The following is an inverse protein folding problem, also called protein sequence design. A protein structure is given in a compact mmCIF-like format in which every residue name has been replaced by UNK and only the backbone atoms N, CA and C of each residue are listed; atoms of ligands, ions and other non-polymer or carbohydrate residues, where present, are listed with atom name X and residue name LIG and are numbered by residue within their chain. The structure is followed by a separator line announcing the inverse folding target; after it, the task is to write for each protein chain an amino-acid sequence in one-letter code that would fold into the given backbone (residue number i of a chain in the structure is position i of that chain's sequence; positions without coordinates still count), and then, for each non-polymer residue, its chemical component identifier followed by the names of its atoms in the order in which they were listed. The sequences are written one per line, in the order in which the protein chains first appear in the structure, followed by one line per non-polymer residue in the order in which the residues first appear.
data_IF_898296024094
#
_entry.id   IF_898296024094
#
_cell.length_a   1.000
_cell.length_b   1.000
_cell.length_c   1.000
_cell.angle_alpha   90.00
_cell.angle_beta   90.00
_cell.angle_gamma   90.00
#
_symmetry.space_group_name_H-M   'P 1'
#
loop_
_entity.id
_entity.type
_entity.pdbx_description
1 polymer ?
#
# COMPACT_ATOMS: atom_id res chain seq x y z
N UNK A 1 12.51 -24.37 -27.59
CA UNK A 1 13.73 -23.87 -28.05
C UNK A 1 14.75 -24.12 -27.25
N UNK A 2 16.30 -24.39 -27.33
CA UNK A 2 16.90 -24.62 -26.19
C UNK A 2 17.77 -23.41 -25.65
N UNK A 3 17.17 -22.35 -24.50
CA UNK A 3 18.12 -21.53 -24.07
C UNK A 3 19.00 -21.93 -22.98
N UNK A 4 19.65 -21.41 -23.04
CA UNK A 4 20.67 -21.89 -21.80
C UNK A 4 20.53 -20.92 -20.99
N UNK A 5 19.92 -21.97 -19.97
CA UNK A 5 20.26 -21.05 -18.25
C UNK A 5 20.97 -21.08 -16.89
N UNK A 6 20.87 -20.48 -16.37
CA UNK A 6 21.40 -20.79 -15.06
C UNK A 6 20.87 -20.36 -13.74
N UNK A 7 20.51 -21.45 -12.56
CA UNK A 7 20.04 -21.59 -11.36
C UNK A 7 20.87 -20.75 -10.95
N UNK A 8 20.30 -19.52 -9.98
CA UNK A 8 20.83 -18.75 -8.86
C UNK A 8 20.23 -18.67 -7.56
N UNK A 9 20.89 -19.43 -6.94
CA UNK A 9 20.07 -20.06 -5.25
C UNK A 9 19.87 -19.00 -4.24
N UNK A 10 18.31 -18.56 -4.60
CA UNK A 10 18.63 -17.32 -3.63
C UNK A 10 18.91 -17.34 -2.17
N UNK A 11 18.76 -17.95 -1.58
CA UNK A 11 19.99 -18.67 -0.42
C UNK A 11 21.43 -17.84 0.17
N UNK A 12 22.03 -17.75 -1.47
CA UNK A 12 23.06 -17.58 -1.17
C UNK A 12 23.33 -15.77 -1.78
N UNK A 13 22.33 -15.22 -2.06
CA UNK A 13 22.47 -13.66 -1.70
C UNK A 13 21.26 -12.76 -1.01
N UNK A 14 20.18 -13.54 -1.18
CA UNK A 14 18.95 -13.12 -0.19
C UNK A 14 19.13 -12.99 1.11
N UNK A 15 19.45 -11.94 1.62
CA UNK A 15 19.77 -11.75 3.07
C UNK A 15 19.10 -10.85 3.77
N UNK A 16 18.19 -11.30 4.99
CA UNK A 16 18.00 -9.88 5.82
C UNK A 16 19.12 -9.75 6.95
N UNK A 17 19.32 -8.50 7.18
CA UNK A 17 19.57 -7.35 8.14
C UNK A 17 19.44 -7.41 9.28
N UNK A 18 20.39 -7.06 10.53
CA UNK A 18 19.66 -6.96 12.20
C UNK A 18 18.70 -6.35 12.18
N UNK A 19 18.17 -5.64 11.53
CA UNK A 19 16.52 -5.23 11.63
C UNK A 19 15.46 -5.78 11.02
N UNK A 20 15.83 -6.84 10.58
CA UNK A 20 14.97 -7.83 10.09
C UNK A 20 14.43 -7.24 8.62
N UNK A 21 15.06 -6.06 8.08
CA UNK A 21 14.96 -5.54 6.40
C UNK A 21 15.96 -5.84 5.84
N UNK A 22 15.38 -6.53 4.16
CA UNK A 22 16.54 -6.59 3.22
C UNK A 22 17.94 -5.99 3.08
N UNK A 23 19.41 -6.81 3.54
CA UNK A 23 20.55 -5.79 3.30
C UNK A 23 20.55 -5.97 1.50
N UNK A 24 20.70 -4.88 1.12
CA UNK A 24 20.56 -4.51 0.08
C UNK A 24 22.02 -4.65 -0.47
N UNK A 25 22.87 -4.07 0.27
CA UNK A 25 24.58 -4.35 -0.22
C UNK A 25 25.19 -5.84 -0.30
N UNK A 26 24.41 -6.45 0.96
CA UNK A 26 24.84 -8.04 0.72
C UNK A 26 24.29 -8.60 -0.70
N UNK A 27 22.73 -8.16 -0.96
CA UNK A 27 22.17 -8.48 -2.09
C UNK A 27 23.12 -8.43 -3.36
N UNK A 28 23.71 -6.89 -3.46
CA UNK A 28 23.81 -6.67 -4.68
C UNK A 28 25.54 -7.16 -4.64
N UNK A 29 26.37 -7.22 -3.54
CA UNK A 29 27.39 -7.56 -4.05
C UNK A 29 27.67 -9.16 -4.36
N UNK A 30 26.93 -10.12 -3.61
CA UNK A 30 26.56 -11.20 -4.53
C UNK A 30 25.89 -11.66 -5.34
N UNK A 31 24.96 -11.46 -5.42
CA UNK A 31 24.14 -11.42 -6.92
C UNK A 31 25.34 -11.19 -7.79
N UNK A 32 26.13 -9.85 -8.20
CA UNK A 32 27.03 -9.42 -8.91
C UNK A 32 27.70 -10.44 -9.11
N UNK A 33 28.56 -11.08 -8.00
CA UNK A 33 29.19 -11.63 -8.21
C UNK A 33 28.88 -13.43 -9.10
N UNK A 34 27.90 -13.93 -8.90
CA UNK A 34 27.30 -14.87 -9.69
C UNK A 34 27.09 -14.52 -11.43
N UNK A 35 26.12 -13.21 -11.01
CA UNK A 35 26.48 -12.74 -12.99
C UNK A 35 27.88 -13.22 -13.43
N UNK A 36 28.54 -12.53 -12.83
CA UNK A 36 30.09 -12.66 -13.76
C UNK A 36 30.40 -13.16 -13.67
N UNK A 37 30.22 -14.36 -12.76
CA UNK A 37 30.58 -15.88 -13.29
C UNK A 37 30.08 -17.02 -14.63
N UNK A 38 29.13 -15.89 -14.93
CA UNK A 38 27.82 -16.49 -16.02
C UNK A 38 27.79 -15.60 -16.49
N UNK A 39 28.71 -14.75 -17.22
CA UNK A 39 28.33 -13.77 -18.17
C UNK A 39 28.28 -14.19 -19.76
N UNK A 40 28.50 -15.19 -20.04
CA UNK A 40 27.96 -15.59 -21.64
C UNK A 40 26.41 -16.47 -21.11
N UNK A 41 25.87 -16.33 -20.25
CA UNK A 41 24.12 -17.28 -19.89
C UNK A 41 23.45 -15.57 -20.29
N UNK A 42 22.27 -15.55 -20.86
CA UNK A 42 21.72 -14.49 -20.95
C UNK A 42 19.84 -15.01 -20.25
N UNK A 43 19.75 -16.45 -19.46
CA UNK A 43 18.45 -16.57 -18.69
C UNK A 43 19.19 -17.20 -17.56
N UNK A 44 18.65 -15.81 -16.34
CA UNK A 44 19.06 -16.27 -14.95
C UNK A 44 17.61 -17.36 -14.33
N UNK A 45 17.48 -18.14 -13.55
CA UNK A 45 16.63 -18.51 -12.54
C UNK A 45 16.66 -18.35 -11.20
N UNK A 46 15.46 -18.01 -10.46
CA UNK A 46 16.33 -17.92 -9.14
C UNK A 46 15.12 -18.56 -8.15
N UNK A 47 14.73 -18.65 -7.15
CA UNK A 47 13.67 -18.72 -6.37
C UNK A 47 13.32 -17.09 -5.68
N UNK A 48 12.00 -17.00 -5.64
CA UNK A 48 11.35 -15.89 -4.92
C UNK A 48 10.73 -16.18 -3.34
N UNK A 49 10.53 -15.18 -2.56
CA UNK A 49 10.06 -15.26 -1.32
C UNK A 49 11.09 -15.80 -0.27
N UNK A 50 12.16 -17.30 -0.50
CA UNK A 50 13.55 -17.13 0.73
C UNK A 50 14.34 -16.21 0.72
N UNK A 51 14.95 -16.59 1.88
CA UNK A 51 16.11 -15.35 2.13
C UNK A 51 17.05 -16.28 3.37
N UNK A 52 17.86 -15.51 4.05
CA UNK A 52 18.35 -16.23 5.24
C UNK A 52 18.33 -14.76 5.72
N UNK A 53 18.02 -14.83 7.11
CA UNK A 53 17.98 -13.66 8.35
C UNK A 53 19.87 -13.59 8.89
N UNK A 54 19.79 -12.41 9.71
CA UNK A 54 21.14 -11.94 10.21
C UNK A 54 21.96 -12.90 10.85
N UNK A 55 21.01 -14.34 11.32
CA UNK A 55 22.37 -15.29 12.03
C UNK A 55 22.62 -16.57 10.97
N UNK A 56 22.00 -15.98 9.34
CA UNK A 56 22.32 -17.48 8.65
C UNK A 56 21.13 -18.07 8.31
N UNK A 57 20.54 -18.25 9.08
CA UNK A 57 19.38 -19.50 9.60
C UNK A 57 18.09 -18.95 8.00
N UNK A 58 17.19 -19.79 7.24
CA UNK A 58 16.32 -19.84 6.41
C UNK A 58 15.76 -19.53 6.82
N UNK A 59 14.98 -17.91 6.43
CA UNK A 59 13.66 -17.24 6.78
C UNK A 59 13.07 -16.69 5.27
N UNK A 60 12.00 -15.74 5.14
CA UNK A 60 11.32 -15.69 4.29
C UNK A 60 11.00 -14.12 4.06
N UNK A 61 10.32 -13.79 3.16
CA UNK A 61 10.28 -12.52 2.77
C UNK A 61 8.86 -11.51 3.04
N UNK A 62 8.29 -12.33 3.95
CA UNK A 62 6.75 -12.50 4.18
C UNK A 62 5.97 -11.95 3.04
N UNK A 63 4.96 -11.19 3.23
CA UNK A 63 3.39 -11.50 2.05
C UNK A 63 3.89 -10.63 1.15
N UNK A 64 3.70 -10.55 -0.27
CA UNK A 64 4.21 -10.47 -1.56
C UNK A 64 5.72 -10.47 -1.84
N UNK A 65 6.35 -11.43 -1.01
CA UNK A 65 7.96 -11.88 -1.00
C UNK A 65 8.45 -12.39 -2.07
N UNK A 66 7.91 -12.87 -3.18
CA UNK A 66 8.10 -12.95 -4.42
C UNK A 66 8.38 -11.60 -5.11
N UNK A 67 7.11 -10.95 -5.56
CA UNK A 67 7.52 -9.65 -6.06
C UNK A 67 8.30 -8.51 -5.19
N UNK A 68 8.58 -8.67 -4.09
CA UNK A 68 9.71 -7.93 -3.50
C UNK A 68 10.76 -8.43 -3.92
N UNK A 69 11.42 -9.72 -3.95
CA UNK A 69 12.43 -10.72 -4.43
C UNK A 69 12.76 -9.86 -5.90
N UNK A 70 11.65 -10.00 -7.07
CA UNK A 70 11.75 -9.22 -7.89
C UNK A 70 12.77 -7.91 -8.13
N UNK A 71 11.70 -7.27 -6.89
CA UNK A 71 12.25 -5.64 -7.03
C UNK A 71 13.69 -5.69 -6.36
N UNK A 72 14.09 -6.48 -5.26
CA UNK A 72 15.44 -6.26 -4.70
C UNK A 72 16.33 -6.89 -5.71
N UNK A 73 16.09 -8.06 -6.30
CA UNK A 73 16.72 -8.32 -7.49
C UNK A 73 17.01 -6.92 -8.58
N UNK A 74 15.96 -6.66 -9.32
CA UNK A 74 16.08 -5.23 -10.18
C UNK A 74 17.47 -4.13 -9.26
N UNK A 75 16.79 -3.88 -8.47
CA UNK A 75 17.79 -2.90 -8.09
C UNK A 75 19.14 -2.97 -7.92
N UNK A 76 19.29 -4.17 -7.50
CA UNK A 76 20.87 -4.94 -7.05
C UNK A 76 21.14 -4.60 -8.18
N UNK A 77 20.64 -4.80 -9.40
CA UNK A 77 21.21 -5.06 -11.01
C UNK A 77 20.97 -3.77 -12.09
N UNK A 78 20.41 -2.86 -11.28
CA UNK A 78 20.17 -1.97 -11.89
C UNK A 78 19.18 -2.58 -12.93
N UNK A 79 18.02 -3.20 -13.59
CA UNK A 79 17.35 -3.83 -14.19
C UNK A 79 17.02 -2.23 -15.22
N UNK A 80 16.57 -2.74 -16.17
CA UNK A 80 16.12 -1.27 -16.94
C UNK A 80 14.30 -1.55 -16.95
N UNK A 81 13.77 -2.53 -16.52
CA UNK A 81 12.60 -2.80 -16.12
C UNK A 81 12.49 -3.82 -15.27
N UNK A 82 11.03 -3.90 -14.17
CA UNK A 82 10.99 -5.57 -13.96
C UNK A 82 9.34 -5.32 -14.01
N UNK A 83 9.14 -6.72 -14.14
CA UNK A 83 8.44 -7.29 -14.45
C UNK A 83 7.48 -8.00 -13.87
N UNK A 84 5.70 -7.68 -13.23
CA UNK A 84 5.21 -8.86 -12.69
C UNK A 84 3.95 -9.40 -13.28
N UNK A 85 4.12 -10.52 -13.71
CA UNK A 85 3.14 -11.53 -14.30
C UNK A 85 2.57 -12.30 -13.22
N UNK A 86 0.94 -11.80 -13.35
CA UNK A 86 -0.17 -12.08 -12.90
C UNK A 86 -1.30 -12.82 -13.42
N UNK A 87 -2.71 -13.28 -13.24
CA UNK A 87 -3.67 -13.24 -13.96
C UNK A 87 -4.47 -12.28 -13.97
N UNK A 88 -4.15 -10.99 -14.07
CA UNK A 88 -4.71 -9.84 -14.00
C UNK A 88 -4.01 -8.89 -15.24
N UNK A 89 -4.89 -8.02 -15.44
CA UNK A 89 -4.63 -7.36 -17.01
C UNK A 89 -3.77 -5.76 -16.40
N UNK A 90 -3.67 -6.10 -15.41
CA UNK A 90 -2.71 -4.55 -14.29
C UNK A 90 -3.66 -4.05 -13.98
N UNK A 91 -3.61 -3.18 -13.25
CA UNK A 91 -4.43 -2.26 -11.83
C UNK A 91 -5.81 -1.90 -12.51
N UNK A 92 -7.05 -1.85 -11.98
CA UNK A 92 -8.06 -1.10 -12.40
C UNK A 92 -8.31 -0.28 -11.64
N UNK A 93 -9.46 0.63 -12.41
CA UNK A 93 -9.62 2.07 -11.44
C UNK A 93 -10.51 1.83 -10.31
N UNK A 94 -11.34 0.45 -9.91
CA UNK A 94 -11.82 0.35 -8.82
C UNK A 94 -11.98 -1.15 -8.74
N UNK A 95 -12.45 -2.18 -8.02
CA UNK A 95 -12.76 -3.72 -7.78
C UNK A 95 -13.38 -4.15 -9.18
N UNK A 96 -12.85 -4.80 -9.86
CA UNK A 96 -13.57 -5.69 -10.91
C UNK A 96 -14.68 -6.84 -10.25
N UNK A 97 -14.98 -7.34 -8.60
CA UNK A 97 -15.35 -8.01 -8.31
C UNK A 97 -16.62 -7.22 -7.43
N UNK A 98 -16.89 -5.93 -7.33
CA UNK A 98 -17.84 -5.07 -6.98
C UNK A 98 -18.70 -4.17 -8.01
N UNK A 99 -17.41 -3.48 -9.08
CA UNK A 99 -17.95 -3.23 -9.93
C UNK A 99 -17.47 -3.34 -11.18
N UNK A 100 -18.92 -4.00 -12.21
CA UNK A 100 -18.46 -4.19 -13.61
C UNK A 100 -17.73 -3.87 -14.99
N UNK A 101 -17.41 -2.36 -14.71
CA UNK A 101 -17.08 -1.57 -15.74
C UNK A 101 -16.24 -1.19 -14.94
N UNK A 102 -14.89 -1.69 -14.53
CA UNK A 102 -14.31 -1.08 -14.36
C UNK A 102 -12.53 -1.25 -15.96
N UNK A 103 -11.81 -0.08 -15.88
CA UNK A 103 -10.86 -0.16 -16.83
C UNK A 103 -9.47 -0.32 -16.51
N UNK A 104 -8.52 -0.44 -17.15
CA UNK A 104 -7.38 -1.05 -16.54
C UNK A 104 -6.40 0.37 -16.44
N UNK A 105 -5.88 0.87 -15.14
CA UNK A 105 -5.04 1.94 -14.78
C UNK A 105 -3.51 1.77 -15.78
N UNK A 106 -3.47 2.41 -16.71
CA UNK A 106 -2.07 2.61 -17.73
C UNK A 106 -0.64 2.73 -16.88
N UNK A 107 -1.02 4.32 -16.71
CA UNK A 107 0.42 4.71 -15.79
C UNK A 107 -0.16 5.06 -14.30
N UNK A 108 0.44 4.44 -13.41
CA UNK A 108 0.71 5.60 -11.85
C UNK A 108 2.61 5.80 -11.86
N UNK A 109 2.06 6.92 -11.03
CA UNK A 109 3.49 6.69 -10.08
C UNK A 109 3.33 5.77 -9.16
N UNK A 110 4.70 5.91 -8.50
CA UNK A 110 4.90 4.91 -7.34
C UNK A 110 4.52 5.59 -5.86
N UNK A 111 4.19 6.75 -5.92
CA UNK A 111 3.44 7.09 -4.60
C UNK A 111 2.06 6.64 -4.99
N UNK A 112 1.42 7.25 -5.65
CA UNK A 112 -0.08 6.66 -6.10
C UNK A 112 -0.23 4.92 -5.85
N UNK A 113 0.94 4.98 -6.69
CA UNK A 113 0.79 2.80 -6.08
C UNK A 113 1.11 2.20 -5.02
N UNK A 114 1.45 2.53 -4.30
CA UNK A 114 2.35 2.61 -2.66
C UNK A 114 0.76 2.96 -1.84
N UNK A 115 0.20 4.00 -1.95
CA UNK A 115 -0.97 4.05 -1.77
C UNK A 115 -1.87 3.20 -1.78
N UNK A 116 -2.53 2.63 -3.26
CA UNK A 116 -3.26 1.59 -4.08
C UNK A 116 -3.19 0.80 -2.89
N UNK A 117 -1.87 0.34 -2.96
CA UNK A 117 -1.64 -1.33 -2.35
C UNK A 117 -1.49 -1.03 -0.86
N UNK A 118 -1.82 -0.25 -0.03
CA UNK A 118 -1.67 0.18 1.32
C UNK A 118 -3.39 0.07 1.61
N UNK A 119 -4.12 0.48 1.10
CA UNK A 119 -5.19 0.52 0.84
C UNK A 119 -6.50 -0.64 0.25
N UNK A 120 -5.77 -1.53 -0.39
CA UNK A 120 -6.52 -2.46 0.03
C UNK A 120 -6.23 -3.16 -1.61
N UNK A 121 -5.60 -2.14 -2.55
CA UNK A 121 -5.25 -2.60 -3.87
C UNK A 121 -4.84 -3.92 -4.17
N UNK A 122 -5.31 -5.33 -3.66
CA UNK A 122 -4.58 -6.27 -4.00
C UNK A 122 -3.48 -7.06 -5.01
N UNK A 123 -2.96 -6.22 -5.60
CA UNK A 123 -2.07 -6.50 -6.74
C UNK A 123 -0.07 -6.76 -6.40
N UNK A 124 -0.06 -5.86 -5.90
CA UNK A 124 1.51 -5.20 -5.35
C UNK A 124 1.16 -5.03 -3.43
N UNK A 125 2.04 -5.28 -2.83
CA UNK A 125 2.66 -5.22 -1.66
C UNK A 125 2.91 -3.69 -1.59
N UNK A 126 2.52 -2.76 -1.03
CA UNK A 126 3.27 -1.71 -0.45
C UNK A 126 5.40 -1.86 -0.55
N UNK A 127 5.42 -3.13 0.09
CA UNK A 127 7.28 -3.08 0.29
C UNK A 127 7.75 -3.52 -1.07
N UNK A 128 7.21 -3.66 -2.40
CA UNK A 128 7.38 -4.43 -3.36
C UNK A 128 7.88 -3.42 -4.69
N UNK A 129 7.04 -1.93 -3.90
CA UNK A 129 7.42 -0.68 -5.32
C UNK A 129 8.52 0.03 -4.86
N UNK A 130 8.73 -0.16 -3.16
CA UNK A 130 9.87 1.07 -2.65
C UNK A 130 11.52 0.18 -2.70
N UNK A 131 11.96 -0.89 -3.06
CA UNK A 131 13.47 -0.78 -3.98
C UNK A 131 13.31 -0.29 -5.40
N UNK A 132 12.51 -0.62 -6.32
CA UNK A 132 12.28 -0.26 -7.50
C UNK A 132 12.15 1.49 -7.48
N UNK A 133 11.36 2.35 -6.57
CA UNK A 133 11.03 3.72 -6.52
C UNK A 133 12.38 4.12 -6.08
N UNK A 134 13.14 3.91 -5.13
CA UNK A 134 14.53 4.36 -5.06
C UNK A 134 15.60 4.48 -5.98
N UNK A 135 15.24 3.34 -6.65
CA UNK A 135 16.50 3.60 -8.19
C UNK A 135 16.02 3.63 -8.91
N UNK A 136 14.58 4.21 -9.44
CA UNK A 136 13.84 4.54 -10.37
C UNK A 136 13.69 3.63 -11.31
N UNK A 137 13.71 2.51 -11.31
CA UNK A 137 13.03 1.10 -11.91
C UNK A 137 11.99 1.17 -12.21
N UNK A 138 11.34 1.46 -13.62
CA UNK A 138 9.96 1.20 -13.89
C UNK A 138 9.72 -0.42 -13.36
N UNK A 139 8.21 -0.13 -12.80
CA UNK A 139 7.49 -1.25 -12.30
C UNK A 139 6.16 -1.72 -13.27
N UNK A 140 6.53 -2.82 -13.96
CA UNK A 140 4.98 -3.46 -14.89
C UNK A 140 3.84 -4.61 -14.51
N UNK A 141 3.25 -4.22 -14.37
CA UNK A 141 2.19 -4.97 -13.96
C UNK A 141 1.41 -6.07 -15.73
N UNK A 142 1.49 -6.79 -15.67
CA UNK A 142 1.43 -7.92 -16.75
C UNK A 142 0.60 -9.16 -16.81
N UNK A 143 -0.20 -9.34 -17.46
CA UNK A 143 -0.83 -10.65 -17.50
C UNK A 143 -0.40 -12.27 -18.29
N UNK A 144 0.08 -12.92 -17.16
CA UNK A 144 0.27 -14.31 -18.26
C UNK A 144 -0.11 -14.88 -19.10
N UNK A 145 -2.05 -14.49 -18.99
CA UNK A 145 -3.08 -15.05 -19.35
C UNK A 145 -3.04 -14.33 -20.99
N UNK A 146 -2.73 -13.40 -21.41
CA UNK A 146 -2.99 -11.89 -22.08
C UNK A 146 -1.46 -11.37 -22.26
N UNK A 147 -0.42 -11.97 -22.99
CA UNK A 147 0.51 -11.32 -22.75
C UNK A 147 0.87 -9.69 -23.55
N UNK A 148 -0.28 -9.89 -24.72
CA UNK A 148 0.25 -9.03 -25.51
C UNK A 148 -0.47 -7.49 -25.03
N UNK A 149 -1.75 -7.76 -23.92
CA UNK A 149 -1.97 -6.48 -22.50
C UNK A 149 -0.96 -5.66 -22.95
N UNK A 150 -1.13 -4.21 -22.47
CA UNK A 150 0.18 -3.01 -21.95
C UNK A 150 0.40 -3.15 -21.13
N UNK A 151 -0.65 -3.91 -19.77
CA UNK A 151 -1.14 -3.98 -18.30
C UNK A 151 -0.75 -2.42 -17.90
N UNK A 152 0.10 -2.29 -16.62
CA UNK A 152 -0.28 -0.98 -15.69
C UNK A 152 1.72 -0.83 -16.20
N UNK A 153 2.01 0.38 -15.84
CA UNK A 153 3.43 0.94 -15.61
C UNK A 153 3.66 1.73 -14.64
N UNK A 154 4.03 1.55 -13.86
CA UNK A 154 4.74 2.29 -12.63
C UNK A 154 5.78 2.94 -12.96
N UNK A 155 6.07 4.11 -12.45
CA UNK A 155 6.94 5.15 -12.72
C UNK A 155 7.13 5.94 -11.88
N UNK A 156 8.44 7.27 -12.01
CA UNK A 156 8.33 8.29 -11.14
C UNK A 156 7.13 9.60 -11.60
N UNK A 157 6.38 9.38 -13.27
CA UNK A 157 5.65 10.15 -13.76
C UNK A 157 4.49 10.22 -13.02
N UNK A 158 3.82 11.30 -12.88
CA UNK A 158 2.02 11.01 -12.96
C UNK A 158 1.47 11.67 -13.40
N UNK A 159 0.40 11.24 -14.26
CA UNK A 159 -0.52 11.90 -14.72
C UNK A 159 -1.54 13.59 -14.22
N UNK A 160 -0.92 14.61 -14.69
CA UNK A 160 -0.78 15.50 -13.86
C UNK A 160 -3.03 15.79 -13.99
N UNK A 161 -3.85 15.84 -12.77
CA UNK A 161 -5.52 16.37 -12.52
C UNK A 161 -5.94 15.68 -12.67
N UNK A 162 -5.71 13.81 -12.71
CA UNK A 162 -6.65 13.12 -12.91
C UNK A 162 -6.89 11.91 -11.50
N UNK A 163 -7.86 12.27 -11.40
CA UNK A 163 -8.04 10.85 -11.13
C UNK A 163 -7.86 8.95 -11.47
N UNK A 164 -7.01 8.59 -10.39
CA UNK A 164 -6.47 6.95 -10.94
C UNK A 164 -7.52 6.16 -10.78
N UNK A 165 -7.80 5.80 -9.29
CA UNK A 165 -8.41 4.55 -8.81
C UNK A 165 -8.76 4.67 -7.13
N UNK A 166 -9.65 3.86 -7.14
CA UNK A 166 -10.47 3.65 -6.03
C UNK A 166 -10.02 2.11 -5.13
N UNK A 167 -9.54 2.54 -3.93
CA UNK A 167 -9.32 1.28 -3.36
C UNK A 167 -10.29 0.98 -1.79
N UNK A 168 -10.34 -0.05 -1.32
CA UNK A 168 -10.85 -0.06 0.06
C UNK A 168 -10.39 -1.20 1.04
N UNK A 169 -9.79 -1.11 2.21
CA UNK A 169 -8.95 -1.49 3.17
C UNK A 169 -10.43 -1.90 4.06
N UNK A 170 -10.84 -3.42 3.88
CA UNK A 170 -12.03 -3.70 5.09
C UNK A 170 -11.55 -3.75 6.22
N UNK A 171 -12.19 -4.79 7.06
CA UNK A 171 -11.84 -4.51 8.59
C UNK A 171 -11.05 -3.67 9.63
N UNK A 172 -11.71 -2.46 9.20
CA UNK A 172 -11.43 -1.07 10.11
C UNK A 172 -12.19 -1.10 11.16
N UNK A 173 -11.54 -0.27 12.40
CA UNK A 173 -12.09 -0.65 13.74
C UNK A 173 -12.24 1.04 13.86
N UNK A 174 -12.94 1.85 14.01
CA UNK A 174 -13.18 3.41 14.15
C UNK A 174 -13.30 3.33 15.76
N UNK A 175 -11.72 4.77 15.88
CA UNK A 175 -11.78 4.87 17.27
C UNK A 175 -12.13 6.25 18.05
N UNK A 176 -13.00 7.08 18.51
CA UNK A 176 -13.55 8.01 19.09
C UNK A 176 -13.00 8.65 20.11
N UNK A 177 -12.00 9.63 20.68
CA UNK A 177 -11.30 9.23 21.56
C UNK A 177 -11.60 10.70 22.25
N UNK A 178 -12.45 11.66 23.44
CA UNK A 178 -12.61 12.80 23.64
C UNK A 178 -12.55 12.65 25.13
N UNK A 179 -11.25 14.07 25.21
CA UNK A 179 -10.41 14.65 26.43
C UNK A 179 -11.82 15.01 27.81
N UNK A 180 -12.08 14.07 28.55
CA UNK A 180 -13.26 14.12 29.80
C UNK A 180 -12.46 15.37 30.49
N UNK A 181 -11.10 15.53 30.71
CA UNK A 181 -10.92 17.02 31.00
C UNK A 181 -10.18 18.34 30.61
N UNK A 182 -10.20 19.49 31.01
CA UNK A 182 -9.17 20.37 30.21
C UNK A 182 -7.82 19.67 29.98
N UNK A 183 -7.35 19.04 29.56
CA UNK A 183 -6.26 19.05 29.15
C UNK A 183 -5.49 19.62 28.65
N UNK A 184 -4.45 20.78 28.17
CA UNK A 184 -3.60 20.83 27.23
C UNK A 184 -4.01 19.91 25.77
N UNK A 185 -3.96 20.70 24.60
CA UNK A 185 -4.52 19.48 23.39
C UNK A 185 -2.81 18.73 23.35
N UNK A 186 -1.65 19.24 23.06
CA UNK A 186 -0.13 18.95 23.10
C UNK A 186 -0.30 17.62 24.10
N UNK A 187 -0.63 17.97 25.29
CA UNK A 187 -0.99 16.79 26.22
C UNK A 187 -1.52 15.59 25.94
N UNK A 188 -2.54 15.85 25.80
CA UNK A 188 -3.72 14.91 25.11
C UNK A 188 -3.13 14.30 24.13
N UNK A 189 -3.07 14.74 22.78
CA UNK A 189 -1.98 14.07 21.91
C UNK A 189 -1.32 12.78 21.92
N UNK A 190 -0.30 13.82 22.46
CA UNK A 190 0.82 12.70 22.86
C UNK A 190 0.48 11.56 24.09
N UNK A 191 -0.23 11.96 24.99
CA UNK A 191 -0.82 10.56 25.69
C UNK A 191 -1.83 9.43 24.94
N UNK A 192 -2.39 9.92 24.06
CA UNK A 192 -2.88 9.09 23.18
C UNK A 192 -2.23 8.25 21.94
N UNK A 193 -1.28 8.82 21.48
CA UNK A 193 -0.34 7.61 20.76
C UNK A 193 1.06 6.97 21.20
N UNK A 194 1.02 7.89 22.49
CA UNK A 194 1.78 7.10 23.54
C UNK A 194 1.25 5.67 24.17
N UNK A 195 -0.37 5.74 24.11
CA UNK A 195 -1.00 3.72 24.29
C UNK A 195 -0.78 3.47 23.17
N UNK A 196 -0.86 4.10 21.87
CA UNK A 196 -0.95 3.01 20.35
C UNK A 196 0.40 2.64 20.31
N UNK A 197 1.61 3.48 20.50
CA UNK A 197 2.91 2.92 20.40
C UNK A 197 3.41 1.86 21.76
N UNK A 198 2.83 2.02 22.46
CA UNK A 198 2.92 0.76 23.28
C UNK A 198 2.26 -0.21 23.09
N UNK A 199 1.18 -0.26 22.94
CA UNK A 199 0.42 -1.63 22.16
C UNK A 199 0.95 -1.92 21.09
N UNK A 200 1.75 -0.69 20.62
CA UNK A 200 2.64 -1.58 19.22
C UNK A 200 1.49 -1.53 18.10
N UNK A 201 0.40 -0.76 17.71
CA UNK A 201 -0.65 -1.09 17.08
C UNK A 201 -0.79 0.09 16.21
N UNK A 202 -0.44 -0.18 14.97
CA UNK A 202 -0.50 1.24 13.56
C UNK A 202 -1.58 1.64 13.87
N UNK A 203 -1.52 2.85 13.25
CA UNK A 203 -2.85 3.80 12.88
C UNK A 203 -2.50 4.16 11.26
N UNK A 204 -4.05 3.57 11.34
CA UNK A 204 -4.32 3.97 9.32
C UNK A 204 -4.34 5.19 8.94
N UNK A 205 -5.71 5.80 9.75
CA UNK A 205 -5.91 7.29 9.65
C UNK A 205 -5.69 7.91 11.03
N UNK A 206 -5.76 9.51 10.84
CA UNK A 206 -6.31 10.27 11.90
C UNK A 206 -6.81 11.30 11.80
N UNK A 207 -7.47 12.13 12.50
CA UNK A 207 -8.02 13.41 12.80
C UNK A 207 -8.27 13.78 13.87
N UNK A 208 -8.21 15.29 14.20
CA UNK A 208 -7.74 15.47 15.45
C UNK A 208 -8.12 17.03 15.36
N UNK A 209 -9.04 17.23 17.15
CA UNK A 209 -9.29 18.58 16.83
C UNK A 209 -8.38 18.83 18.53
N UNK A 210 -8.71 20.56 18.74
CA UNK A 210 -8.50 20.33 20.33
C UNK A 210 -8.87 19.62 21.56
N UNK A 211 -10.12 18.62 21.17
CA UNK A 211 -10.60 18.14 22.22
C UNK A 211 -11.02 16.69 22.07
N UNK A 212 -10.94 16.03 20.27
CA UNK A 212 -11.37 14.82 20.24
C UNK A 212 -9.75 14.43 19.26
N UNK A 213 -9.69 13.45 19.47
CA UNK A 213 -9.14 12.45 18.47
C UNK A 213 -10.03 11.24 17.74
N UNK A 214 -10.19 11.49 16.38
CA UNK A 214 -10.46 10.03 15.68
C UNK A 214 -9.20 9.69 15.25
N UNK A 215 -9.30 7.93 15.08
CA UNK A 215 -8.26 6.80 14.64
C UNK A 215 -9.16 5.30 13.78
N UNK A 216 -8.68 5.42 13.17
CA UNK A 216 -9.16 4.24 12.31
C UNK A 216 -7.98 3.32 11.94
N UNK A 217 -7.83 2.07 12.79
CA UNK A 217 -7.28 0.78 12.47
C UNK A 217 -7.29 0.00 11.94
N UNK A 218 -6.63 -1.33 11.41
CA UNK A 218 -7.15 -2.76 11.21
C UNK A 218 -6.69 -3.77 11.83
N UNK A 219 -5.76 -3.47 12.81
CA UNK A 219 -5.43 -4.46 13.65
C UNK A 219 -5.69 -4.37 14.97
N UNK A 220 -7.15 -4.93 15.23
CA UNK A 220 -7.68 -4.73 16.46
C UNK A 220 -7.38 -5.56 17.89
N UNK A 221 -6.13 -6.41 17.87
CA UNK A 221 -5.54 -7.76 18.60
C UNK A 221 -5.58 -6.90 20.15
N UNK A 222 -4.80 -5.66 19.87
CA UNK A 222 -4.98 -4.77 21.47
C UNK A 222 -5.91 -3.75 21.96
N UNK A 223 -6.67 -3.72 20.73
CA UNK A 223 -8.18 -2.58 21.12
C UNK A 223 -8.50 -2.69 22.49
N UNK A 224 -8.92 -3.57 23.84
CA UNK A 224 -9.00 -3.62 24.74
C UNK A 224 -8.25 -3.16 25.53
N UNK A 225 -6.81 -3.04 25.61
CA UNK A 225 -6.16 -2.62 26.53
C UNK A 225 -6.01 -1.36 25.67
N UNK A 226 -5.79 -0.64 24.85
CA UNK A 226 -5.81 0.70 24.06
C UNK A 226 -6.92 1.63 24.56
N UNK A 227 -8.32 0.54 24.83
CA UNK A 227 -9.45 1.12 25.63
C UNK A 227 -9.54 1.66 26.60
N UNK A 228 -9.25 0.62 27.43
CA UNK A 228 -8.71 0.26 29.02
C UNK A 228 -8.05 1.34 29.64
N UNK A 229 -6.79 2.23 28.77
CA UNK A 229 -5.77 2.26 28.87
C UNK A 229 -6.31 4.19 28.82
N UNK A 230 -6.60 4.61 27.36
CA UNK A 230 -7.35 5.46 27.02
C UNK A 230 -8.70 5.90 28.12
N UNK A 231 -9.44 5.18 28.54
CA UNK A 231 -10.35 5.66 29.47
C UNK A 231 -10.55 5.96 30.71
N UNK A 232 -8.79 5.67 31.20
CA UNK A 232 -8.50 6.57 32.33
C UNK A 232 -8.78 8.17 32.20
N UNK A 233 -8.70 8.63 31.41
CA UNK A 233 -8.95 10.26 31.05
C UNK A 233 -9.23 10.69 30.03
N UNK A 234 -10.42 10.00 28.81
CA UNK A 234 -10.61 10.20 27.68
C UNK A 234 -12.19 9.18 28.14
N UNK A 235 -12.82 9.82 27.19
CA UNK A 235 -14.54 8.85 26.81
C UNK A 235 -14.12 8.65 25.76
N UNK A 236 -14.46 6.94 25.59
CA UNK A 236 -13.93 6.27 24.11
C UNK A 236 -14.69 6.02 23.96
N UNK A 237 -15.09 5.92 22.17
CA UNK A 237 -15.90 4.92 21.34
C UNK A 237 -15.58 4.36 20.43
N UNK A 238 -16.11 3.24 20.34
CA UNK A 238 -15.30 2.13 19.27
C UNK A 238 -16.49 1.66 18.31
N UNK A 239 -16.06 1.99 16.95
CA UNK A 239 -17.05 1.38 15.98
C UNK A 239 -16.58 0.67 14.84
N UNK A 240 -16.79 -0.71 15.19
CA UNK A 240 -15.99 -1.55 14.02
C UNK A 240 -17.16 -1.86 12.71
N UNK A 241 -16.23 -2.89 12.19
CA UNK A 241 -17.40 -3.46 10.58
C UNK A 241 -17.00 -2.20 9.89
N UNK A 242 -16.09 -1.09 9.93
CA UNK A 242 -16.08 -0.05 9.31
C UNK A 242 -15.07 -0.54 7.67
N UNK A 243 -15.16 0.49 7.12
CA UNK A 243 -14.20 0.45 5.48
C UNK A 243 -13.03 1.26 5.28
N UNK A 244 -11.94 1.79 4.96
CA UNK A 244 -11.40 2.93 4.52
C UNK A 244 -11.73 2.90 2.75
N UNK A 245 -11.66 3.78 2.05
CA UNK A 245 -12.61 3.86 0.56
C UNK A 245 -11.44 5.21 0.69
N UNK A 246 -10.47 4.52 -0.47
CA UNK A 246 -9.55 5.64 -0.88
C UNK A 246 -9.70 6.17 -2.22
N UNK A 247 -9.66 7.39 -2.35
CA UNK A 247 -9.79 7.53 -3.40
C UNK A 247 -8.05 8.22 -4.25
N UNK A 248 -7.30 7.76 -5.25
CA UNK A 248 -5.83 8.28 -5.56
C UNK A 248 -6.04 8.68 -6.89
N UNK A 249 -4.86 9.77 -6.89
CA UNK A 249 -4.61 10.29 -8.53
C UNK A 249 -3.71 11.85 -8.36
N UNK A 250 -3.63 12.63 -9.13
CA UNK A 250 -3.39 13.96 -8.88
C UNK A 250 -4.35 14.66 -8.03
N UNK A 251 -4.19 14.76 -6.87
CA UNK A 251 -4.95 15.60 -5.97
C UNK A 251 -4.16 16.21 -5.03
N UNK A 252 -3.33 17.29 -5.85
CA UNK A 252 -2.94 18.45 -5.68
C UNK A 252 -4.15 19.06 -5.02
N UNK A 253 -4.17 20.27 -4.21
CA UNK A 253 -4.50 21.13 -3.30
C UNK A 253 -5.17 22.19 -4.17
N UNK A 254 -4.24 22.81 -5.15
CA UNK A 254 -4.32 23.91 -6.07
C UNK A 254 -5.24 23.18 -7.92
N UNK A 255 -5.44 21.71 -7.97
CA UNK A 255 -6.35 21.56 -8.58
C UNK A 255 -7.70 21.74 -8.02
N UNK A 256 -8.62 21.91 -8.86
CA UNK A 256 -10.07 22.59 -8.34
C UNK A 256 -11.53 21.28 -9.01
N UNK A 257 -12.17 21.35 -8.12
CA UNK A 257 -13.33 20.74 -8.33
C UNK A 257 -13.14 19.11 -7.82
N UNK A 258 -12.20 18.51 -7.70
CA UNK A 258 -12.01 16.75 -7.58
C UNK A 258 -12.45 16.58 -6.19
N UNK A 259 -12.40 17.36 -4.85
CA UNK A 259 -13.35 17.35 -3.66
C UNK A 259 -15.07 17.63 -4.34
N UNK A 260 -15.23 18.36 -4.99
CA UNK A 260 -16.46 18.64 -5.15
C UNK A 260 -17.12 17.00 -5.89
N UNK A 261 -16.57 16.57 -6.27
CA UNK A 261 -17.02 15.10 -7.52
C UNK A 261 -16.62 14.36 -6.34
N UNK A 262 -15.63 13.93 -5.27
CA UNK A 262 -15.88 12.71 -4.98
C UNK A 262 -16.56 12.27 -3.43
N UNK A 263 -17.04 13.79 -2.90
CA UNK A 263 -18.05 13.99 -1.74
C UNK A 263 -19.44 14.14 -2.04
N UNK A 264 -19.55 15.00 -3.61
CA UNK A 264 -20.92 14.51 -4.33
C UNK A 264 -21.21 13.17 -4.99
N UNK A 265 -20.55 12.33 -5.34
CA UNK A 265 -20.60 11.24 -5.73
C UNK A 265 -21.19 10.32 -4.36
N UNK A 266 -20.67 10.74 -3.49
CA UNK A 266 -21.14 10.30 -1.92
C UNK A 266 -22.17 10.61 -1.07
N UNK A 267 -22.99 11.70 -1.60
CA UNK A 267 -23.84 12.30 -0.98
C UNK A 267 -25.22 11.50 -0.30
N UNK A 268 -25.68 9.92 -0.76
CA UNK A 268 -26.69 9.56 0.09
C UNK A 268 -25.76 8.52 0.57
N UNK A 269 -24.53 8.60 1.01
CA UNK A 269 -24.02 7.43 1.86
C UNK A 269 -23.23 8.27 2.86
N UNK A 270 -23.61 7.60 4.39
CA UNK A 270 -23.05 8.10 5.32
C UNK A 270 -21.52 8.26 5.37
N UNK A 271 -20.37 9.08 5.30
CA UNK A 271 -19.19 9.23 5.49
C UNK A 271 -19.18 9.49 6.94
N UNK A 272 -17.83 8.75 7.67
CA UNK A 272 -17.78 8.86 9.23
C UNK A 272 -16.72 9.70 9.56
N UNK A 273 -15.72 10.15 8.37
CA UNK A 273 -14.34 10.34 8.70
C UNK A 273 -13.28 10.26 7.18
N UNK A 274 -13.34 11.87 7.03
CA UNK A 274 -12.86 12.19 5.67
C UNK A 274 -11.28 12.75 5.87
N UNK A 275 -10.33 11.98 5.46
CA UNK A 275 -8.78 12.48 5.78
C UNK A 275 -8.27 12.89 4.48
N UNK A 276 -7.70 14.41 4.00
CA UNK A 276 -7.10 14.70 3.02
C UNK A 276 -6.09 15.90 3.54
N UNK A 277 -4.87 15.83 2.43
CA UNK A 277 -3.94 16.90 2.95
C UNK A 277 -2.79 16.67 3.44
N UNK A 278 -2.78 14.98 3.86
CA UNK A 278 -1.24 14.69 4.06
C UNK A 278 -0.30 14.13 3.09
N UNK A 279 -1.45 13.97 1.83
CA UNK A 279 -0.85 13.91 0.57
C UNK A 279 -1.09 14.56 -0.29
N UNK A 280 -0.68 14.89 -1.54
CA UNK A 280 -1.41 15.26 -2.74
C UNK A 280 -2.08 14.09 -3.66
N UNK A 281 -1.61 12.78 -3.22
CA UNK A 281 -2.14 11.55 -4.23
C UNK A 281 -3.42 10.80 -3.68
N UNK A 282 -3.86 11.01 -2.42
CA UNK A 282 -5.21 10.37 -2.31
C UNK A 282 -6.34 11.16 -1.13
N UNK A 283 -7.49 11.46 -1.00
CA UNK A 283 -8.51 11.44 0.12
C UNK A 283 -9.11 10.09 -0.05
N UNK A 284 -8.97 9.66 1.88
CA UNK A 284 -9.58 8.35 2.53
C UNK A 284 -10.83 8.53 3.24
N UNK A 285 -11.51 7.73 3.54
CA UNK A 285 -13.06 7.99 3.93
C UNK A 285 -13.56 7.05 4.34
N UNK A 286 -14.30 7.02 5.64
CA UNK A 286 -13.88 6.00 6.34
C UNK A 286 -15.84 5.97 6.63
N UNK A 287 -15.97 4.69 6.25
CA UNK A 287 -17.79 4.23 6.12
C UNK A 287 -17.98 2.83 7.03
N UNK A 288 -19.30 3.05 6.93
CA UNK A 288 -19.47 1.52 7.01
C UNK A 288 -19.24 0.42 5.92
N UNK A 289 -18.91 -0.96 6.83
CA UNK A 289 -18.68 -2.13 5.54
C UNK A 289 -19.92 -2.19 4.59
N UNK A 290 -21.05 -2.46 5.28
CA UNK A 290 -22.19 -2.27 4.61
C UNK A 290 -22.67 -1.48 3.75
N UNK A 291 -22.30 -0.04 3.58
CA UNK A 291 -21.82 0.86 2.33
C UNK A 291 -21.34 1.16 1.52
N UNK A 292 -19.45 0.27 1.54
CA UNK A 292 -18.58 -0.27 0.63
C UNK A 292 -18.72 -0.62 -0.77
N UNK A 293 -20.09 -0.99 -1.16
CA UNK A 293 -19.90 -1.62 -3.00
C UNK A 293 -21.13 -0.83 -3.46
N UNK A 294 -22.05 -0.05 -2.52
CA UNK A 294 -22.48 1.24 -2.89
C UNK A 294 -21.95 2.38 -3.57
N UNK A 295 -20.84 3.02 -2.32
CA UNK A 295 -19.60 3.65 -2.20
C UNK A 295 -18.68 3.71 -3.68
N UNK A 296 -17.98 2.31 -3.88
CA UNK A 296 -17.14 2.16 -5.02
C UNK A 296 -18.02 2.09 -6.55
N UNK A 297 -19.01 1.53 -6.48
CA UNK A 297 -20.05 1.91 -7.65
C UNK A 297 -20.26 3.60 -7.98
N UNK A 298 -20.84 4.19 -6.64
CA UNK A 298 -20.88 5.74 -7.15
C UNK A 298 -19.69 6.54 -7.48
N UNK A 299 -18.60 6.15 -6.70
CA UNK A 299 -17.76 6.96 -7.26
C UNK A 299 -16.82 6.08 -8.65
N UNK A 300 -17.11 5.12 -8.81
CA UNK A 300 -16.73 4.57 -10.42
C UNK A 300 -18.10 5.43 -10.99
N UNK A 301 -18.79 5.86 -11.23
CA UNK A 301 -20.07 6.82 -12.02
C UNK A 301 -19.63 7.56 -12.27
N UNK A 302 -19.23 8.66 -10.77
CA UNK A 302 -19.17 9.85 -11.07
C UNK A 302 -17.56 10.34 -11.51
N UNK A 303 -16.66 9.40 -10.76
CA UNK A 303 -14.92 9.93 -10.77
C UNK A 303 -14.41 9.58 -12.34
N UNK A 304 -14.68 8.86 -12.55
CA UNK A 304 -14.37 7.81 -13.93
C UNK A 304 -15.02 7.96 -14.89
N UNK A 305 -16.25 8.58 -15.09
CA UNK A 305 -16.98 9.11 -16.49
C UNK A 305 -16.50 10.37 -17.03
#
# INVERSE_FOLDING_TARGET
MNIESVVLPALEFMRLGGNGEPDGRFIRRNLCKYLRQHRKCSLFITQGYICRNAAGEIDNLQRGGSDYTASLIGAAVRAEEIQIWTDIDGLHNNDPRIVPNTVPVRLLSFDEASRLAYFGAKILHPLCIQPAEKHRIPVRLLNTMQPEAPGTLITECAEKGKIKAVAAKDNITYIKIRASRSLPAYKFISKVFGVFARCKTPVDLVTTSEVNISVAIDDPERLQEIVAELGKYAEVTVEKDMVIVCVVGDLEWHNVGFEARIIGALRDIPVRMISYGESSSNVALVMRSSDKSRALQALNEYVFV
#
